data_IF_322631352999
#
_entry.id   IF_322631352999
#
_cell.length_a   1.000
_cell.length_b   1.000
_cell.length_c   1.000
_cell.angle_alpha   90.00
_cell.angle_beta   90.00
_cell.angle_gamma   90.00
#
_symmetry.space_group_name_H-M   'P 1'
#
loop_
_entity.id
_entity.type
_entity.pdbx_description
1 polymer ?
#
# COMPACT_ATOMS: atom_id res chain seq x y z
N UNK A 1 -9.36 -7.48 1.22
CA UNK A 1 -8.43 -6.05 0.64
C UNK A 1 -9.01 -5.15 0.40
N UNK A 2 -9.04 -4.16 1.22
CA UNK A 2 -9.52 -3.08 1.03
C UNK A 2 -8.57 -2.54 -0.24
N UNK A 3 -8.60 -1.72 -1.47
CA UNK A 3 -7.98 -0.80 -2.37
C UNK A 3 -8.69 0.66 -2.20
N UNK A 4 -7.28 1.40 -2.53
CA UNK A 4 -8.04 2.61 -2.71
C UNK A 4 -7.42 3.22 -4.35
N UNK A 5 -8.65 4.10 -5.13
CA UNK A 5 -7.79 4.34 -6.26
C UNK A 5 -7.99 6.04 -6.08
N UNK A 6 -6.31 6.12 -6.12
CA UNK A 6 -5.85 7.83 -5.84
C UNK A 6 -7.05 8.47 -6.89
N UNK A 7 -7.01 9.66 -6.35
CA UNK A 7 -7.20 11.13 -7.07
C UNK A 7 -6.63 11.32 -8.23
N UNK A 8 -7.95 11.84 -9.60
CA UNK A 8 -7.21 11.84 -10.51
C UNK A 8 -6.59 12.99 -10.50
N UNK A 9 -6.56 14.23 -9.49
CA UNK A 9 -5.93 15.25 -8.96
C UNK A 9 -4.48 15.35 -8.03
N UNK A 10 -4.11 13.80 -7.99
CA UNK A 10 -2.69 13.64 -6.91
C UNK A 10 -1.66 14.05 -8.01
N UNK A 11 -0.68 14.57 -7.18
CA UNK A 11 0.36 15.40 -8.44
C UNK A 11 1.03 13.98 -9.30
N UNK A 12 1.08 12.95 -7.95
CA UNK A 12 2.16 11.60 -8.14
C UNK A 12 0.86 10.38 -8.64
N UNK A 13 1.00 9.24 -9.52
CA UNK A 13 0.19 8.56 -9.63
C UNK A 13 -1.10 8.76 -9.48
N UNK A 14 -1.48 9.57 -10.44
CA UNK A 14 -3.42 9.70 -10.62
C UNK A 14 -3.48 8.62 -11.12
N UNK A 15 -4.93 8.51 -10.17
CA UNK A 15 -5.93 7.27 -11.00
C UNK A 15 -5.59 5.81 -10.69
N UNK A 16 -4.29 5.73 -10.27
CA UNK A 16 -3.78 4.49 -10.05
C UNK A 16 -4.40 3.58 -8.32
N UNK A 17 -4.09 2.53 -8.18
CA UNK A 17 -4.58 1.92 -6.79
C UNK A 17 -3.41 2.31 -5.96
N UNK A 18 -3.98 1.81 -5.03
CA UNK A 18 -3.32 2.13 -3.50
C UNK A 18 -4.31 1.40 -2.87
N UNK A 19 -2.70 1.98 -1.13
CA UNK A 19 -3.57 1.28 0.14
C UNK A 19 -4.92 1.67 0.56
N UNK A 20 -5.44 1.16 1.26
CA UNK A 20 -6.28 1.58 1.99
C UNK A 20 -6.27 3.44 3.03
N UNK A 21 -5.24 3.62 2.99
CA UNK A 21 -4.71 4.89 3.77
C UNK A 21 -3.28 4.55 3.67
N UNK A 22 -2.37 5.54 3.29
CA UNK A 22 -1.20 5.54 3.56
C UNK A 22 -0.40 7.32 3.23
N UNK A 23 -0.08 7.89 3.76
CA UNK A 23 0.93 9.12 4.14
C UNK A 23 2.22 9.06 4.00
N UNK A 24 2.94 10.26 3.66
CA UNK A 24 4.25 10.41 3.95
C UNK A 24 3.94 11.10 5.71
N UNK A 25 5.75 10.17 6.35
CA UNK A 25 6.37 11.26 7.40
C UNK A 25 6.15 12.20 7.80
N UNK A 26 6.10 13.40 8.28
CA UNK A 26 6.23 14.98 8.35
C UNK A 26 7.95 15.16 9.06
N UNK A 27 8.66 15.60 9.29
CA UNK A 27 9.67 15.89 9.64
C UNK A 27 8.98 16.27 11.44
N UNK A 28 9.14 15.86 12.23
CA UNK A 28 8.95 15.57 13.34
C UNK A 28 7.49 14.77 14.11
N UNK A 29 6.91 14.53 13.16
CA UNK A 29 5.89 13.51 13.67
C UNK A 29 6.08 11.71 13.70
N UNK A 30 5.12 11.27 14.36
CA UNK A 30 5.80 9.76 14.43
C UNK A 30 5.06 9.03 13.71
N UNK A 31 5.90 8.26 13.21
CA UNK A 31 5.10 7.18 12.66
C UNK A 31 3.49 6.55 12.60
N UNK A 32 3.45 6.20 13.97
CA UNK A 32 2.10 6.15 14.39
C UNK A 32 0.59 7.42 14.67
N UNK A 33 1.36 8.63 14.89
CA UNK A 33 0.71 9.39 14.53
C UNK A 33 0.31 9.74 13.29
N UNK A 34 1.38 9.54 12.32
CA UNK A 34 0.66 9.46 10.84
C UNK A 34 -0.02 8.75 10.51
N UNK A 35 -0.21 7.35 11.03
CA UNK A 35 -1.09 6.16 10.50
C UNK A 35 -2.53 7.04 11.20
N UNK A 36 -2.03 7.13 12.24
CA UNK A 36 -4.00 7.58 12.71
C UNK A 36 -4.58 8.48 12.07
N UNK A 37 -3.72 9.53 11.92
CA UNK A 37 -4.01 10.60 10.66
C UNK A 37 -4.50 10.19 9.37
N UNK A 38 -3.63 9.43 8.79
CA UNK A 38 -4.21 9.16 7.38
C UNK A 38 -5.02 8.35 7.30
N UNK A 39 -5.28 7.44 8.13
CA UNK A 39 -6.20 6.26 8.43
C UNK A 39 -7.68 7.51 8.36
N UNK A 40 -7.69 8.75 9.50
CA UNK A 40 -8.55 9.22 9.21
C UNK A 40 -9.54 10.48 8.26
N UNK A 41 -7.98 11.12 7.63
CA UNK A 41 -8.37 11.81 6.19
C UNK A 41 -8.33 11.58 5.48
N UNK A 42 -7.82 10.31 4.82
CA UNK A 42 -8.27 9.72 3.55
C UNK A 42 -9.37 8.26 3.16
N UNK A 43 -9.29 8.13 4.65
CA UNK A 43 -10.85 6.79 4.40
C UNK A 43 -11.72 6.68 5.49
N UNK A 44 -11.71 7.67 6.28
CA UNK A 44 -12.80 8.00 7.31
C UNK A 44 -12.57 6.79 8.71
N UNK A 45 -11.24 6.24 8.30
CA UNK A 45 -11.28 5.26 9.53
C UNK A 45 -11.68 5.52 11.06
N UNK A 46 -12.37 5.51 11.73
CA UNK A 46 -12.72 5.94 13.39
C UNK A 46 -11.34 5.65 13.79
N UNK A 47 -10.67 6.53 14.61
CA UNK A 47 -9.35 6.20 15.81
C UNK A 47 -9.24 5.02 16.51
N UNK A 48 -10.67 5.25 17.05
CA UNK A 48 -10.93 3.92 18.01
C UNK A 48 -11.02 2.20 16.84
N UNK A 49 -10.89 2.13 15.58
CA UNK A 49 -10.48 1.34 14.80
C UNK A 49 -9.32 1.22 14.17
N UNK A 50 -8.67 2.48 13.83
CA UNK A 50 -6.99 2.76 13.52
C UNK A 50 -5.98 2.45 14.61
N UNK A 51 -6.39 2.29 15.77
CA UNK A 51 -5.44 1.73 16.80
C UNK A 51 -5.58 0.99 17.13
N UNK A 52 -6.47 0.02 16.43
CA UNK A 52 -5.91 -1.57 16.76
C UNK A 52 -5.18 -2.03 15.29
N UNK A 53 -4.68 -1.50 14.80
CA UNK A 53 -3.89 -1.62 13.50
C UNK A 53 -2.11 -2.27 14.57
N UNK A 54 -1.44 -3.67 13.40
CA UNK A 54 -0.58 -3.87 14.14
C UNK A 54 0.39 -3.68 13.03
N UNK A 55 1.61 -3.03 13.76
CA UNK A 55 2.96 -3.37 12.85
C UNK A 55 3.37 -4.84 12.48
N UNK A 56 3.73 -4.65 10.96
CA UNK A 56 3.82 -6.28 10.30
C UNK A 56 5.30 -5.59 9.47
N UNK A 57 6.22 -4.91 9.51
CA UNK A 57 7.46 -4.78 9.69
C UNK A 57 7.68 -3.45 9.02
N UNK A 58 8.34 -3.66 7.66
CA UNK A 58 8.52 -2.23 6.79
C UNK A 58 9.34 -2.99 5.77
N UNK A 59 9.15 -2.18 4.32
CA UNK A 59 9.48 -2.21 2.98
C UNK A 59 10.50 -0.86 2.60
N UNK A 60 11.79 -1.66 2.57
CA UNK A 60 12.70 -0.78 1.88
C UNK A 60 13.06 -0.84 0.74
N UNK A 61 13.42 -0.03 -0.16
CA UNK A 61 13.80 0.19 -1.27
C UNK A 61 14.74 1.46 -1.84
N UNK A 62 15.52 1.10 -3.12
CA UNK A 62 15.97 2.51 -3.71
C UNK A 62 15.75 2.11 -5.22
N UNK A 63 15.66 3.68 -5.33
CA UNK A 63 15.46 3.56 -7.15
C UNK A 63 16.33 4.87 -7.78
N UNK A 64 16.96 5.11 -8.94
CA UNK A 64 17.42 6.22 -9.33
C UNK A 64 16.65 6.99 -9.94
N UNK A 65 16.69 8.15 -10.17
CA UNK A 65 16.07 9.02 -11.41
C UNK A 65 16.60 10.36 -11.20
N UNK A 66 16.67 10.57 -12.59
CA UNK A 66 17.51 11.84 -12.76
C UNK A 66 18.64 12.01 -11.98
N UNK A 67 19.42 10.60 -12.33
CA UNK A 67 21.03 10.85 -11.20
C UNK A 67 21.19 10.67 -9.79
N UNK A 68 19.83 10.67 -9.60
CA UNK A 68 19.77 11.18 -8.07
C UNK A 68 19.06 9.80 -7.47
N UNK A 69 19.90 9.19 -6.21
CA UNK A 69 19.45 8.20 -5.67
C UNK A 69 18.26 8.06 -4.31
N UNK A 70 17.17 7.98 -4.72
CA UNK A 70 16.10 7.93 -3.85
C UNK A 70 16.07 6.84 -2.97
N UNK A 71 16.53 6.63 -1.61
CA UNK A 71 15.92 5.83 -0.81
C UNK A 71 14.98 5.89 0.28
N UNK A 72 14.06 4.58 0.14
CA UNK A 72 13.00 4.61 0.83
C UNK A 72 12.31 3.56 1.54
N UNK A 73 11.35 4.04 2.85
CA UNK A 73 11.14 3.20 3.96
C UNK A 73 9.48 2.92 3.81
N UNK A 74 8.82 1.83 3.98
CA UNK A 74 7.66 2.27 4.44
C UNK A 74 7.03 1.48 5.51
N UNK A 75 6.63 1.92 6.70
CA UNK A 75 6.56 1.26 7.65
C UNK A 75 4.92 0.60 7.61
N UNK A 76 5.04 -0.82 7.44
CA UNK A 76 3.63 -1.54 7.16
C UNK A 76 2.81 -1.62 8.69
N UNK A 77 1.52 -1.47 8.20
CA UNK A 77 0.63 -1.81 9.17
C UNK A 77 -0.38 -2.77 9.01
N UNK A 78 -1.02 -3.88 9.69
CA UNK A 78 -2.38 -4.64 9.02
C UNK A 78 -3.37 -3.83 10.13
N UNK A 79 -4.53 -3.88 9.27
CA UNK A 79 -5.59 -3.63 9.73
C UNK A 79 -6.74 -4.31 9.50
N UNK A 80 -7.54 -5.22 10.80
CA UNK A 80 -8.39 -5.64 10.48
C UNK A 80 -9.51 -5.48 10.58
N UNK A 81 -10.50 -5.23 9.74
CA UNK A 81 -11.71 -4.41 9.90
C UNK A 81 -13.02 -5.26 9.71
N UNK A 82 -13.99 -5.28 10.45
CA UNK A 82 -15.34 -5.18 10.47
C UNK A 82 -16.44 -5.74 9.48
N UNK A 83 -16.76 -7.04 9.44
CA UNK A 83 -16.94 -6.67 7.59
C UNK A 83 -18.48 -6.03 7.23
N UNK A 84 -19.20 -4.97 8.13
CA UNK A 84 -19.61 -4.08 8.59
C UNK A 84 -18.88 -2.52 7.79
N UNK A 85 -18.02 -2.51 7.97
CA UNK A 85 -16.84 -1.61 7.74
C UNK A 85 -16.64 -1.65 6.39
N UNK A 86 -17.07 0.08 6.04
CA UNK A 86 -17.08 0.61 4.92
C UNK A 86 -16.03 1.90 4.76
N UNK A 87 -15.11 1.92 4.27
CA UNK A 87 -14.44 3.30 3.95
C UNK A 87 -15.10 4.51 3.09
N UNK A 88 -14.98 5.79 3.71
CA UNK A 88 -15.45 6.75 2.91
C UNK A 88 -14.15 7.99 2.38
N UNK A 89 -14.46 8.29 1.20
CA UNK A 89 -13.31 8.88 1.12
C UNK A 89 -13.70 10.50 1.87
N UNK A 90 -12.62 11.17 2.28
CA UNK A 90 -12.46 12.41 3.18
C UNK A 90 -12.10 13.55 2.17
N UNK A 91 -10.45 13.22 3.01
CA UNK A 91 -9.97 14.78 2.08
C UNK A 91 -10.03 14.74 0.50
N UNK A 92 -10.49 13.97 -0.21
CA UNK A 92 -10.68 14.02 -1.73
C UNK A 92 -8.78 13.36 -2.29
N UNK A 93 -7.99 13.11 -1.44
CA UNK A 93 -6.61 12.40 -2.44
C UNK A 93 -6.94 10.94 -2.73
N UNK A 94 -8.55 10.06 -2.42
CA UNK A 94 -8.94 9.31 -2.66
C UNK A 94 -10.35 9.15 -3.45
N UNK A 95 -10.34 8.74 -5.10
CA UNK A 95 -11.52 8.68 -5.56
C UNK A 95 -12.75 7.96 -5.17
N UNK A 96 -11.98 6.46 -4.52
CA UNK A 96 -13.03 5.47 -4.93
C UNK A 96 -12.47 4.41 -3.74
N UNK A 97 -13.14 3.40 -3.48
CA UNK A 97 -12.59 2.11 -2.62
C UNK A 97 -13.22 0.79 -3.28
N UNK A 98 -11.96 -0.10 -3.17
CA UNK A 98 -12.70 -1.06 -3.44
C UNK A 98 -12.14 -2.13 -2.65
N UNK A 99 -13.57 -3.29 -2.48
CA UNK A 99 -13.57 -4.46 -1.70
C UNK A 99 -13.24 -5.39 -2.75
N UNK A 100 -11.70 -6.07 -2.92
CA UNK A 100 -11.44 -7.22 -3.42
C UNK A 100 -10.94 -8.29 -2.83
N UNK A 101 -11.54 -9.64 -3.52
CA UNK A 101 -10.87 -10.87 -2.98
C UNK A 101 -9.03 -10.88 -3.51
N UNK A 102 -8.17 -11.93 -2.64
CA UNK A 102 -6.89 -11.75 -2.60
C UNK A 102 -6.51 -12.32 -4.02
N UNK A 103 -7.06 -13.03 -4.90
CA UNK A 103 -6.75 -13.24 -5.97
C UNK A 103 -6.84 -12.12 -7.13
N UNK A 104 -7.76 -11.52 -6.96
CA UNK A 104 -8.18 -10.47 -7.87
C UNK A 104 -6.85 -9.39 -7.84
N UNK A 105 -6.27 -8.61 -6.61
CA UNK A 105 -5.05 -8.43 -5.89
C UNK A 105 -3.74 -8.61 -6.47
N UNK A 106 -3.73 -10.00 -6.46
CA UNK A 106 -2.79 -10.81 -6.79
C UNK A 106 -2.50 -10.88 -8.16
N UNK A 107 -3.87 -10.71 -8.75
CA UNK A 107 -3.52 -10.21 -10.82
C UNK A 107 -3.42 -9.06 -10.50
N UNK A 108 -3.87 -8.20 -10.05
CA UNK A 108 -3.37 -6.37 -10.15
C UNK A 108 -1.79 -6.23 -9.85
N UNK A 109 -1.44 -6.85 -9.04
CA UNK A 109 -0.06 -6.03 -8.78
C UNK A 109 0.79 -6.79 -9.56
N UNK A 110 0.67 -7.73 -10.53
CA UNK A 110 1.22 -8.19 -11.48
C UNK A 110 1.43 -7.46 -12.88
N UNK A 111 0.63 -6.35 -12.92
CA UNK A 111 0.08 -4.96 -13.88
C UNK A 111 0.68 -3.79 -12.97
N UNK A 112 0.41 -2.65 -14.16
CA UNK A 112 1.01 -1.50 -13.35
C UNK A 112 -0.45 -0.98 -13.56
N UNK A 113 -1.30 -1.78 -12.67
CA UNK A 113 -2.31 -0.76 -12.16
C UNK A 113 -2.19 0.05 -10.82
N UNK A 114 -1.37 -0.33 -9.92
CA UNK A 114 -1.12 -0.12 -8.98
C UNK A 114 0.23 0.94 -8.78
N UNK A 115 0.19 1.87 -7.98
CA UNK A 115 1.68 2.80 -7.50
C UNK A 115 2.43 1.59 -7.19
N UNK A 116 3.92 1.66 -7.72
CA UNK A 116 4.68 1.32 -7.73
C UNK A 116 5.17 0.49 -6.66
N UNK A 117 5.37 1.47 -5.35
CA UNK A 117 5.28 1.27 -3.75
C UNK A 117 4.61 0.23 -2.95
N UNK A 118 3.24 0.93 -3.38
CA UNK A 118 1.63 0.15 -3.02
C UNK A 118 1.83 -1.54 -3.37
N UNK A 119 2.50 -1.54 -4.76
CA UNK A 119 2.56 -3.37 -5.19
C UNK A 119 3.50 -4.01 -4.18
N UNK A 120 4.18 -3.48 -4.11
CA UNK A 120 5.66 -4.15 -2.86
C UNK A 120 5.35 -4.49 -2.03
N UNK A 121 4.45 -3.24 -1.03
CA UNK A 121 3.78 -3.35 0.52
C UNK A 121 2.70 -4.74 0.23
N UNK A 122 1.89 -4.22 -0.75
CA UNK A 122 0.85 -6.02 -1.36
C UNK A 122 1.94 -6.93 -1.32
N UNK A 123 2.92 -7.24 -1.86
CA UNK A 123 3.44 -8.33 -2.38
C UNK A 123 3.91 -8.99 -1.00
N UNK A 124 4.44 -7.80 -0.10
CA UNK A 124 4.70 -7.99 1.04
C UNK A 124 3.57 -8.65 2.13
N UNK A 125 2.73 -8.22 2.11
CA UNK A 125 1.83 -8.63 2.58
C UNK A 125 1.08 -10.67 2.34
N UNK A 126 0.89 -10.64 0.69
CA UNK A 126 0.77 -11.98 0.12
C UNK A 126 1.71 -12.76 0.85
N UNK A 127 2.74 -12.85 1.03
CA UNK A 127 4.09 -13.37 1.28
C UNK A 127 3.85 -14.29 3.01
N UNK A 128 3.93 -12.72 3.45
CA UNK A 128 3.39 -12.67 4.91
C UNK A 128 2.32 -13.57 5.66
N UNK A 129 1.35 -13.71 4.30
CA UNK A 129 0.48 -14.54 4.96
C UNK A 129 -0.15 -15.70 3.90
N UNK A 130 1.26 -15.75 3.33
CA UNK A 130 1.08 -17.34 2.35
C UNK A 130 0.20 -17.45 1.25
N UNK A 131 -0.70 -15.95 1.12
CA UNK A 131 -0.89 -15.91 -0.42
C UNK A 131 0.27 -16.55 -1.80
N UNK A 132 0.98 -15.70 -1.64
CA UNK A 132 1.99 -16.37 -2.28
C UNK A 132 3.41 -17.27 -1.59
N UNK A 133 3.73 -18.32 -2.09
CA UNK A 133 4.93 -19.36 -1.85
C UNK A 133 6.17 -19.26 -2.63
N UNK A 134 7.40 -19.01 -2.20
CA UNK A 134 8.92 -18.87 -2.92
C UNK A 134 8.49 -20.43 -3.74
N UNK A 135 7.84 -21.18 -3.65
CA UNK A 135 8.58 -23.09 -4.04
C UNK A 135 7.72 -23.22 -5.20
N UNK A 136 6.40 -22.67 -5.27
CA UNK A 136 5.12 -22.56 -6.29
C UNK A 136 5.79 -22.10 -7.35
N UNK A 137 6.06 -22.51 -8.57
CA UNK A 137 6.56 -21.90 -9.64
C UNK A 137 5.76 -21.34 -10.49
N UNK A 138 4.53 -20.68 -10.27
CA UNK A 138 3.49 -19.64 -10.41
C UNK A 138 3.64 -18.17 -10.41
N UNK A 139 4.79 -17.83 -8.84
CA UNK A 139 5.11 -16.63 -8.53
C UNK A 139 6.06 -15.42 -9.73
N UNK A 140 6.28 -15.46 -10.70
CA UNK A 140 6.44 -14.66 -11.77
C UNK A 140 6.81 -14.94 -13.64
N UNK A 141 5.67 -15.55 -13.99
CA UNK A 141 6.03 -15.96 -15.27
C UNK A 141 5.39 -14.92 -16.18
N UNK A 142 5.17 -13.89 -15.69
CA UNK A 142 5.14 -12.57 -17.01
C UNK A 142 4.93 -11.39 -16.29
N UNK A 143 6.20 -10.56 -16.41
CA UNK A 143 6.39 -9.31 -16.64
C UNK A 143 5.93 -8.07 -16.04
N UNK A 144 6.99 -8.68 -14.80
CA UNK A 144 6.80 -7.88 -13.40
C UNK A 144 8.29 -7.42 -13.97
N UNK A 145 7.96 -6.23 -13.97
CA UNK A 145 9.47 -4.71 -13.98
C UNK A 145 10.30 -5.45 -13.25
N UNK A 146 11.60 -5.62 -13.49
CA UNK A 146 12.77 -6.11 -12.67
C UNK A 146 13.08 -4.71 -11.65
N UNK A 147 12.55 -4.58 -10.66
CA UNK A 147 12.95 -3.91 -9.43
C UNK A 147 13.96 -4.45 -9.03
N UNK A 148 14.97 -4.14 -9.08
CA UNK A 148 16.86 -4.34 -8.46
C UNK A 148 16.56 -3.97 -7.35
N UNK A 149 15.39 -4.24 -6.17
CA UNK A 149 15.69 -4.07 -5.06
C UNK A 149 17.08 -4.74 -4.61
N UNK A 150 18.24 -3.68 -4.71
CA UNK A 150 19.31 -4.28 -4.23
C UNK A 150 19.51 -3.98 -2.48
N UNK A 151 19.67 -4.73 -1.95
CA UNK A 151 19.80 -4.67 -0.56
C UNK A 151 21.05 -4.26 -0.16
N UNK A 152 21.05 -3.17 0.45
CA UNK A 152 22.12 -2.32 0.71
C UNK A 152 22.66 -2.66 2.48
#
# INVERSE_FOLDING_TARGET
MWIARRSLTKPNYPGKLDHLAAGGISAGSGVWETLLKECTEEACIPESLASTARPAGTVSYAYEQDSALYLECQFVYDLEVPESFQPRVGDGEVQEFYLWPLDKVRGAIATQEFKPNCALVILDFLIRNGHIQPDTGDAMRSGCPTLTARRL
#
